data_IF_628734154331
#
_entry.id   IF_628734154331
#
_cell.length_a   1.000
_cell.length_b   1.000
_cell.length_c   1.000
_cell.angle_alpha   90.00
_cell.angle_beta   90.00
_cell.angle_gamma   90.00
#
_symmetry.space_group_name_H-M   'P 1'
#
loop_
_entity.id
_entity.type
_entity.pdbx_description
1 polymer ?
#
# COMPACT_ATOMS: atom_id res chain seq x y z
N UNK A 1 -10.44 -6.79 14.68
CA UNK A 1 -9.94 -6.87 13.40
C UNK A 1 -10.79 -6.15 12.69
N UNK A 2 -10.19 -4.96 12.06
CA UNK A 2 -10.82 -3.77 11.32
C UNK A 2 -10.44 -4.59 9.53
N UNK A 3 -11.58 -4.95 9.19
CA UNK A 3 -11.45 -4.71 7.79
C UNK A 3 -11.18 -3.56 6.39
N UNK A 4 -9.89 -3.37 6.13
CA UNK A 4 -9.95 -2.52 4.70
C UNK A 4 -10.79 -2.75 3.85
N UNK A 5 -11.54 -1.69 2.97
CA UNK A 5 -11.94 -1.82 1.63
C UNK A 5 -11.38 -0.46 0.50
N UNK A 6 -10.90 -0.62 -0.24
CA UNK A 6 -10.65 -0.28 -1.05
C UNK A 6 -11.47 -0.02 -2.43
N UNK A 7 -12.17 1.50 -2.91
CA UNK A 7 -12.97 1.17 -4.10
C UNK A 7 -12.32 0.60 -5.40
N UNK A 8 -11.10 -0.20 -5.51
CA UNK A 8 -9.95 0.01 -6.81
C UNK A 8 -8.70 -0.27 -6.40
N UNK A 9 -8.04 -0.46 -7.26
CA UNK A 9 -6.31 -0.43 -7.46
C UNK A 9 -6.17 1.29 -7.02
N UNK A 10 -6.74 2.36 -7.50
CA UNK A 10 -7.01 4.02 -6.93
C UNK A 10 -6.36 4.12 -5.64
N UNK A 11 -7.50 4.03 -4.90
CA UNK A 11 -7.71 3.81 -3.71
C UNK A 11 -6.17 2.65 -2.91
N UNK A 12 -6.02 1.63 -3.13
CA UNK A 12 -4.91 1.20 -2.46
C UNK A 12 -3.33 1.93 -3.10
N UNK A 13 -3.03 2.44 -4.06
CA UNK A 13 -2.04 3.68 -3.96
C UNK A 13 -2.04 4.68 -3.13
N UNK A 14 -3.45 5.45 -3.24
CA UNK A 14 -3.09 6.68 -1.88
C UNK A 14 -2.76 5.69 -0.88
N UNK A 15 -3.12 4.64 -0.29
CA UNK A 15 -2.85 4.26 1.00
C UNK A 15 -1.56 3.55 0.87
N UNK A 16 -1.05 3.60 0.06
CA UNK A 16 0.20 3.01 -0.33
C UNK A 16 1.33 4.73 -0.43
N UNK A 17 0.57 5.99 -0.53
CA UNK A 17 1.45 7.17 -0.64
C UNK A 17 1.21 7.81 0.61
N UNK A 18 0.16 7.44 1.35
CA UNK A 18 -0.17 8.03 2.45
C UNK A 18 0.82 7.04 3.62
N UNK A 19 0.77 5.76 3.68
CA UNK A 19 1.94 4.93 4.25
C UNK A 19 3.30 5.71 4.23
N UNK A 20 3.69 6.12 3.25
CA UNK A 20 6.07 6.61 2.39
C UNK A 20 5.36 8.00 3.01
N UNK A 21 4.07 8.90 3.28
CA UNK A 21 4.45 10.43 3.81
C UNK A 21 4.81 10.42 5.36
N UNK A 22 3.53 9.42 5.83
CA UNK A 22 3.80 8.87 7.09
C UNK A 22 4.87 8.62 7.71
N UNK A 23 5.71 7.81 6.73
CA UNK A 23 7.09 7.30 7.46
C UNK A 23 8.02 8.52 7.20
N UNK A 24 7.89 9.15 6.17
CA UNK A 24 9.21 10.28 6.07
C UNK A 24 8.81 11.01 6.97
N UNK A 25 7.54 11.72 7.94
CA UNK A 25 7.01 12.80 8.69
C UNK A 25 8.01 12.43 10.05
N UNK A 26 8.02 10.52 10.41
CA UNK A 26 8.23 10.13 11.61
C UNK A 26 9.60 9.73 11.37
N UNK A 27 10.49 9.56 10.19
CA UNK A 27 11.82 9.45 10.34
C UNK A 27 12.65 9.30 11.85
N UNK A 28 12.77 11.40 11.86
CA UNK A 28 13.51 11.65 12.68
C UNK A 28 13.73 11.21 13.82
N UNK A 29 12.25 11.15 14.54
CA UNK A 29 11.63 11.00 16.16
C UNK A 29 11.30 9.47 16.26
N UNK A 30 11.10 8.70 15.16
CA UNK A 30 11.03 7.06 15.12
C UNK A 30 11.37 6.50 14.00
N UNK A 31 12.13 5.71 13.98
CA UNK A 31 13.14 5.23 12.95
C UNK A 31 12.48 4.09 12.48
N UNK A 32 12.11 3.35 13.97
CA UNK A 32 11.54 1.81 13.93
C UNK A 32 10.28 2.01 13.20
N UNK A 33 9.57 2.74 13.34
CA UNK A 33 8.20 3.33 13.21
C UNK A 33 8.15 3.48 11.59
N UNK A 34 8.63 4.42 11.33
CA UNK A 34 8.68 4.77 9.99
C UNK A 34 9.46 3.91 8.86
N UNK A 35 10.45 2.67 9.08
CA UNK A 35 10.69 1.24 8.34
C UNK A 35 9.59 0.39 8.27
N UNK A 36 8.92 0.79 9.83
CA UNK A 36 7.48 -0.39 9.62
C UNK A 36 6.25 -0.38 8.59
N UNK A 37 6.21 1.38 8.23
CA UNK A 37 5.10 1.92 7.45
C UNK A 37 5.71 1.68 6.00
N UNK A 38 7.10 1.75 6.17
CA UNK A 38 7.61 1.38 4.31
C UNK A 38 7.21 -0.04 4.22
N UNK A 39 7.85 -0.70 5.07
CA UNK A 39 7.41 -2.47 4.91
C UNK A 39 6.07 -2.49 4.61
N UNK A 40 4.80 -1.76 5.18
CA UNK A 40 3.80 -2.17 4.98
C UNK A 40 3.22 -1.36 3.30
N UNK A 41 3.54 -0.27 2.88
CA UNK A 41 3.85 0.05 1.75
C UNK A 41 4.09 -0.93 0.67
N UNK A 42 5.25 -1.40 0.93
CA UNK A 42 6.08 -2.61 0.36
C UNK A 42 5.39 -3.23 0.16
N UNK A 43 4.81 -4.15 0.82
CA UNK A 43 3.45 -5.49 1.29
C UNK A 43 2.45 -5.37 0.22
N UNK A 44 1.86 -3.77 0.38
CA UNK A 44 0.73 -3.62 -0.51
C UNK A 44 0.76 -3.41 -2.07
N UNK A 45 1.90 -2.85 -2.03
CA UNK A 45 2.43 -2.71 -3.74
C UNK A 45 2.68 -3.77 -4.07
N UNK A 46 3.20 -5.08 -3.40
CA UNK A 46 3.65 -6.36 -4.27
C UNK A 46 2.43 -6.95 -4.38
N UNK A 47 1.64 -7.00 -3.14
CA UNK A 47 0.13 -7.78 -2.99
C UNK A 47 -0.57 -7.17 -4.59
N UNK A 48 -0.76 -6.08 -4.58
CA UNK A 48 -1.53 -5.35 -5.73
C UNK A 48 -0.53 -5.87 -7.08
N UNK A 49 0.56 -6.06 -7.46
CA UNK A 49 1.69 -6.45 -8.64
C UNK A 49 1.07 -7.93 -8.70
N UNK A 50 0.55 -8.35 -7.70
CA UNK A 50 0.60 -10.16 -7.58
C UNK A 50 -0.87 -10.20 -8.26
N UNK A 51 -1.49 -9.39 -7.94
CA UNK A 51 -3.17 -9.40 -8.88
C UNK A 51 -3.19 -10.21 -10.03
N UNK A 52 -4.15 -10.83 -10.29
CA UNK A 52 -4.12 -11.43 -11.66
C UNK A 52 -4.65 -10.43 -12.61
N UNK A 53 -4.05 -10.54 -13.72
CA UNK A 53 -4.86 -9.25 -14.75
C UNK A 53 -6.44 -9.49 -15.38
N UNK A 54 -7.05 -8.78 -14.96
CA UNK A 54 -8.27 -9.02 -15.88
C UNK A 54 -8.12 -9.48 -16.93
N UNK A 55 -9.04 -11.10 -17.24
CA UNK A 55 -8.91 -11.72 -18.72
C UNK A 55 -9.85 -11.12 -19.36
N UNK A 56 -9.23 -10.64 -20.41
CA UNK A 56 -9.54 -10.09 -21.62
C UNK A 56 -10.71 -10.50 -22.03
N UNK A 57 -12.42 -10.49 -22.09
CA UNK A 57 -13.12 -11.26 -22.22
C UNK A 57 -12.94 -11.95 -23.98
N UNK A 58 -12.61 -12.95 -24.06
CA UNK A 58 -12.57 -13.03 -25.89
C UNK A 58 -13.92 -13.32 -26.69
N UNK A 59 -13.54 -12.22 -27.55
CA UNK A 59 -14.57 -11.49 -28.30
C UNK A 59 -15.52 -13.06 -29.13
#
# INVERSE_FOLDING_TARGET
MIALYLPGIEGAAEVVDALLTAADAVQSGAPDLAARRRGLADAIGDALDALPQPRQPTA
#
